data_IF_414706928475
#
_entry.id   IF_414706928475
#
_cell.length_a   1.000
_cell.length_b   1.000
_cell.length_c   1.000
_cell.angle_alpha   90.00
_cell.angle_beta   90.00
_cell.angle_gamma   90.00
#
_symmetry.space_group_name_H-M   'P 1'
#
loop_
_entity.id
_entity.type
_entity.pdbx_description
1 polymer ?
#
# COMPACT_ATOMS: atom_id res chain seq x y z
N UNK A 1 -45.85 -21.32 4.94
CA UNK A 1 -44.37 -21.74 4.63
C UNK A 1 -42.71 -21.11 4.77
N UNK A 2 -42.28 -21.39 5.60
CA UNK A 2 -41.18 -20.62 5.74
C UNK A 2 -39.66 -21.01 5.17
N UNK A 3 -39.03 -20.56 3.88
CA UNK A 3 -38.00 -20.62 3.25
C UNK A 3 -37.18 -20.52 3.96
N UNK A 4 -36.18 -21.63 4.50
CA UNK A 4 -34.92 -20.86 5.18
C UNK A 4 -34.03 -19.97 4.08
N UNK A 5 -33.45 -19.23 4.35
CA UNK A 5 -32.21 -18.65 3.55
C UNK A 5 -31.01 -19.57 3.79
N UNK A 6 -30.55 -20.47 3.56
CA UNK A 6 -29.20 -20.56 3.64
C UNK A 6 -27.91 -19.27 2.80
N UNK A 7 -27.65 -19.13 3.83
CA UNK A 7 -26.39 -17.88 4.15
C UNK A 7 -25.36 -18.72 3.76
N UNK A 8 -25.04 -18.86 2.43
CA UNK A 8 -24.29 -19.32 1.75
C UNK A 8 -22.73 -18.42 1.63
N UNK A 9 -21.59 -19.51 2.08
CA UNK A 9 -20.10 -18.43 1.24
C UNK A 9 -19.56 -17.50 2.22
N UNK A 10 -18.62 -18.46 3.27
CA UNK A 10 -17.29 -17.91 3.79
C UNK A 10 -16.36 -17.30 2.35
N UNK A 11 -16.63 -16.21 1.94
CA UNK A 11 -15.56 -15.45 0.82
C UNK A 11 -14.70 -15.40 1.78
N UNK A 12 -13.61 -16.45 1.23
CA UNK A 12 -12.25 -16.85 1.34
C UNK A 12 -11.59 -15.58 0.96
N UNK A 13 -10.66 -14.89 1.92
CA UNK A 13 -10.01 -13.50 1.46
C UNK A 13 -10.59 -12.01 0.88
N UNK A 14 -10.39 -11.21 1.40
CA UNK A 14 -9.05 -10.48 1.29
C UNK A 14 -7.85 -10.42 2.69
N UNK A 15 -7.06 -10.63 1.88
CA UNK A 15 -5.40 -10.61 3.06
C UNK A 15 -5.29 -9.02 3.78
N UNK A 16 -6.40 -8.21 3.67
CA UNK A 16 -6.87 -7.03 4.24
C UNK A 16 -7.55 -6.70 5.46
N UNK A 17 -6.60 -6.76 6.85
CA UNK A 17 -7.47 -6.44 8.22
C UNK A 17 -7.15 -5.00 8.05
N UNK A 18 -8.67 -4.29 8.88
CA UNK A 18 -8.76 -3.53 9.88
C UNK A 18 -7.98 -3.00 10.88
N UNK A 19 -7.49 -4.47 11.69
CA UNK A 19 -6.77 -4.23 12.78
C UNK A 19 -6.55 -5.77 12.73
N UNK A 20 -5.45 -5.68 13.35
CA UNK A 20 -4.61 -7.35 14.12
C UNK A 20 -5.61 -7.88 15.00
N UNK A 21 -5.81 -8.96 14.56
CA UNK A 21 -6.86 -9.98 15.21
C UNK A 21 -6.67 -9.98 16.64
N UNK A 22 -7.27 -9.88 17.86
CA UNK A 22 -6.43 -10.09 19.11
C UNK A 22 -5.87 -11.32 19.78
N UNK A 23 -6.44 -12.69 18.97
CA UNK A 23 -6.20 -14.28 18.72
C UNK A 23 -4.54 -14.06 18.43
N UNK A 24 -4.52 -13.39 17.50
CA UNK A 24 -2.57 -13.12 16.99
C UNK A 24 -1.96 -12.60 17.75
N UNK A 25 -2.50 -11.74 19.05
CA UNK A 25 -1.41 -11.01 19.39
C UNK A 25 -0.87 -11.74 21.03
N UNK A 26 -1.11 -13.56 20.51
CA UNK A 26 -1.16 -14.46 22.06
C UNK A 26 0.07 -15.54 21.66
N UNK A 27 1.02 -14.81 20.57
CA UNK A 27 2.02 -15.29 20.39
C UNK A 27 3.09 -16.00 21.21
N UNK A 28 3.61 -17.03 21.56
CA UNK A 28 3.64 -17.93 22.74
C UNK A 28 5.44 -17.28 22.86
N UNK A 29 6.06 -16.50 22.49
CA UNK A 29 7.05 -16.07 23.07
C UNK A 29 6.93 -14.82 23.24
N UNK A 30 7.01 -13.96 24.20
CA UNK A 30 6.72 -12.39 24.58
C UNK A 30 7.78 -11.25 23.73
N UNK A 31 8.07 -11.35 22.55
CA UNK A 31 8.13 -10.69 21.81
C UNK A 31 6.78 -10.47 20.39
N UNK A 32 6.24 -9.60 20.88
CA UNK A 32 5.15 -8.99 20.49
C UNK A 32 4.84 -9.38 18.50
N UNK A 33 3.99 -9.89 17.71
CA UNK A 33 3.83 -10.32 16.43
C UNK A 33 4.72 -9.33 15.56
N UNK A 34 5.62 -9.81 14.48
CA UNK A 34 6.77 -8.78 13.88
C UNK A 34 6.13 -7.85 12.83
N UNK A 35 5.87 -6.63 12.45
CA UNK A 35 5.19 -5.74 12.10
C UNK A 35 6.23 -5.04 11.04
N UNK A 36 5.65 -4.70 9.97
CA UNK A 36 6.45 -4.10 8.66
C UNK A 36 5.37 -2.77 8.82
N UNK A 37 5.71 -1.77 8.11
CA UNK A 37 5.28 -0.48 7.92
C UNK A 37 5.71 -0.40 6.25
N UNK A 38 4.78 -0.11 5.73
CA UNK A 38 4.74 0.11 4.58
C UNK A 38 4.11 1.23 3.77
N UNK A 39 4.64 2.84 3.83
CA UNK A 39 3.54 3.84 3.42
C UNK A 39 4.31 4.56 2.23
N UNK A 40 3.56 5.21 1.37
CA UNK A 40 3.41 5.54 0.20
C UNK A 40 3.10 6.84 0.19
N UNK A 41 3.50 8.16 -0.37
CA UNK A 41 3.03 9.41 -0.33
C UNK A 41 3.59 10.14 -1.26
N UNK A 42 3.33 11.17 -1.57
CA UNK A 42 3.46 12.27 -2.69
C UNK A 42 4.40 12.94 -2.15
N UNK A 43 4.22 13.60 -0.73
CA UNK A 43 4.73 14.33 -0.38
C UNK A 43 5.57 13.84 1.17
N UNK A 44 7.19 14.21 1.88
CA UNK A 44 7.38 13.89 2.44
C UNK A 44 6.92 13.89 4.23
N UNK A 45 6.07 14.72 4.17
CA UNK A 45 4.94 15.28 5.27
C UNK A 45 4.12 14.47 5.52
N UNK A 46 3.33 13.61 4.36
CA UNK A 46 2.07 12.99 4.53
C UNK A 46 3.03 11.70 5.10
N UNK A 47 4.03 10.85 4.74
CA UNK A 47 5.07 10.18 4.96
C UNK A 47 5.45 10.25 6.37
N UNK A 48 5.68 11.20 7.10
CA UNK A 48 5.44 11.14 8.39
C UNK A 48 5.05 11.52 9.45
N UNK A 49 3.39 12.08 8.99
CA UNK A 49 2.31 11.83 9.49
C UNK A 49 1.57 10.03 9.38
N UNK A 50 1.57 8.99 8.22
CA UNK A 50 1.41 8.00 8.01
C UNK A 50 2.21 6.70 9.15
N UNK A 51 3.69 7.69 9.09
CA UNK A 51 4.46 6.75 10.24
C UNK A 51 3.98 6.95 11.67
N UNK A 52 3.50 8.11 11.88
CA UNK A 52 2.85 8.80 13.67
C UNK A 52 2.09 7.77 13.37
N UNK A 53 0.90 7.52 12.82
CA UNK A 53 -0.10 6.69 12.60
C UNK A 53 -0.33 5.05 13.02
N UNK A 54 1.01 5.04 12.03
CA UNK A 54 1.55 3.07 12.24
C UNK A 54 2.28 3.32 13.67
N UNK A 55 2.76 3.83 14.07
CA UNK A 55 4.31 4.00 15.39
C UNK A 55 2.66 3.87 16.45
N UNK A 56 1.82 4.78 16.70
CA UNK A 56 0.53 4.96 17.81
C UNK A 56 -0.32 3.63 17.84
N UNK A 57 -0.15 3.00 16.38
CA UNK A 57 -1.63 1.94 16.33
C UNK A 57 -0.51 0.58 17.06
N UNK A 58 0.70 0.38 16.25
CA UNK A 58 1.76 -0.41 16.85
C UNK A 58 1.67 -0.62 18.79
N UNK A 59 2.71 0.50 18.96
CA UNK A 59 2.17 0.59 20.42
C UNK A 59 1.23 -0.16 21.04
N UNK A 60 -0.18 0.78 20.63
CA UNK A 60 -1.44 -0.27 21.30
C UNK A 60 -1.90 -1.47 21.14
N UNK A 61 -1.61 -2.38 20.13
CA UNK A 61 -1.52 -3.60 19.80
C UNK A 61 -0.44 -4.20 20.07
N UNK A 62 0.55 -3.67 20.61
CA UNK A 62 1.86 -4.35 20.73
C UNK A 62 2.68 -5.31 19.95
N UNK A 63 3.07 -4.54 18.89
CA UNK A 63 3.41 -4.84 17.75
C UNK A 63 5.34 -4.36 17.69
N UNK A 64 5.87 -5.55 17.06
CA UNK A 64 7.51 -5.09 16.99
C UNK A 64 7.65 -4.48 15.67
N UNK A 65 7.27 -3.50 15.17
CA UNK A 65 7.76 -2.67 14.66
C UNK A 65 9.47 -3.09 14.24
N UNK A 66 9.59 -3.66 12.92
CA UNK A 66 11.24 -4.35 12.94
C UNK A 66 11.86 -3.32 11.59
N UNK A 67 10.83 -3.01 10.66
CA UNK A 67 10.97 -2.27 9.63
C UNK A 67 10.15 -1.09 8.73
N UNK A 68 10.92 -0.59 8.27
CA UNK A 68 10.20 1.07 7.85
C UNK A 68 10.25 0.55 6.02
N UNK A 69 9.37 0.68 5.53
CA UNK A 69 9.65 0.72 3.92
C UNK A 69 8.61 1.78 3.17
N UNK A 70 9.56 2.67 2.12
CA UNK A 70 8.45 3.54 1.77
C UNK A 70 8.78 3.60 0.20
N UNK A 71 7.92 4.19 -0.55
CA UNK A 71 8.11 4.02 -1.71
C UNK A 71 7.94 6.06 -2.09
N UNK A 72 8.88 6.24 -3.07
CA UNK A 72 9.38 8.03 -3.57
C UNK A 72 9.49 8.10 -4.65
N UNK A 73 8.27 9.08 -5.19
CA UNK A 73 8.29 9.76 -6.22
C UNK A 73 7.88 8.33 -7.96
N UNK A 74 7.02 7.64 -7.19
CA UNK A 74 6.25 6.74 -8.00
C UNK A 74 7.16 5.85 -8.33
N UNK A 75 8.32 4.96 -7.77
CA UNK A 75 8.77 4.16 -7.83
C UNK A 75 8.78 2.87 -6.40
N UNK A 76 8.24 2.03 -7.30
CA UNK A 76 7.89 0.92 -5.98
C UNK A 76 8.93 0.04 -5.34
N UNK A 77 10.38 0.80 -5.16
CA UNK A 77 11.41 0.30 -4.44
C UNK A 77 10.86 -0.32 -3.05
N UNK A 78 10.38 0.66 -2.27
CA UNK A 78 9.93 0.13 -0.85
C UNK A 78 9.15 -1.11 -0.87
N UNK A 79 8.43 -1.34 -1.86
CA UNK A 79 7.09 -2.28 -2.00
C UNK A 79 7.91 -3.61 -2.49
N UNK A 80 9.04 -3.30 -3.65
CA UNK A 80 9.46 -5.06 -3.76
C UNK A 80 10.60 -5.27 -2.50
N UNK A 81 11.25 -4.18 -1.87
CA UNK A 81 11.84 -5.07 -0.67
C UNK A 81 11.06 -5.41 0.43
N UNK A 82 9.75 -5.25 0.72
CA UNK A 82 9.00 -5.18 1.23
C UNK A 82 8.18 -7.36 0.92
N UNK A 83 8.33 -7.15 -0.11
CA UNK A 83 8.00 -8.02 -1.17
C UNK A 83 8.78 -9.28 -0.43
N UNK A 84 10.49 -8.66 -0.90
CA UNK A 84 11.54 -9.83 -0.44
C UNK A 84 11.35 -10.15 1.15
N UNK A 85 11.42 -9.22 1.98
CA UNK A 85 11.37 -9.48 3.17
C UNK A 85 10.09 -10.09 3.91
N UNK A 86 9.10 -10.64 3.14
CA UNK A 86 7.76 -11.07 3.30
C UNK A 86 8.29 -12.73 3.10
N UNK A 87 9.13 -12.67 2.07
CA UNK A 87 9.53 -14.18 1.18
C UNK A 87 10.72 -14.84 1.75
N UNK A 88 11.41 -13.78 2.80
CA UNK A 88 12.23 -14.66 3.70
C UNK A 88 11.81 -14.97 4.83
N UNK A 89 10.32 -14.86 5.16
CA UNK A 89 9.92 -14.94 6.61
C UNK A 89 9.95 -14.55 7.51
N UNK A 90 9.19 -14.53 8.43
CA UNK A 90 9.15 -14.11 9.95
C UNK A 90 8.67 -12.32 9.68
N UNK A 91 7.83 -12.17 9.09
CA UNK A 91 6.41 -10.91 8.77
C UNK A 91 5.52 -11.88 8.86
N UNK A 92 4.47 -11.56 10.43
CA UNK A 92 3.38 -12.11 10.44
C UNK A 92 2.67 -10.83 9.96
N UNK A 93 2.55 -9.06 10.14
CA UNK A 93 1.97 -7.92 9.81
C UNK A 93 2.74 -7.35 8.82
N UNK A 94 1.99 -6.92 7.93
CA UNK A 94 2.21 -5.20 7.27
C UNK A 94 1.28 -4.48 7.12
N UNK A 95 1.58 -3.45 7.92
CA UNK A 95 0.45 -1.80 8.86
C UNK A 95 1.16 -1.06 7.27
N UNK A 96 -0.23 -0.70 6.86
CA UNK A 96 -0.12 0.77 5.69
C UNK A 96 -1.53 1.45 6.76
N UNK A 97 -1.16 2.68 6.82
CA UNK A 97 -1.98 3.97 6.49
C UNK A 97 -3.56 3.82 5.77
N UNK A 98 -3.32 3.69 4.75
CA UNK A 98 -4.25 3.22 3.84
C UNK A 98 -3.80 2.61 2.47
N UNK A 99 -4.71 1.75 1.82
CA UNK A 99 -4.48 0.68 1.17
C UNK A 99 -6.30 0.97 0.06
N UNK A 100 -5.61 0.51 -1.01
CA UNK A 100 -4.63 0.71 -1.82
C UNK A 100 -3.92 2.14 -1.84
N UNK A 101 -2.40 1.92 -1.73
CA UNK A 101 -1.28 2.78 -2.11
C UNK A 101 -1.32 4.14 -3.18
N UNK A 102 -1.72 5.23 -3.06
CA UNK A 102 -1.20 6.04 -3.91
C UNK A 102 -0.58 5.84 -5.52
N UNK A 103 0.53 5.01 -4.98
CA UNK A 103 1.02 4.66 -6.31
C UNK A 103 1.10 3.26 -7.07
N UNK A 104 0.06 2.31 -6.40
CA UNK A 104 -0.44 1.23 -7.06
C UNK A 104 -1.96 1.17 -7.84
N UNK A 105 -1.80 0.30 -9.07
CA UNK A 105 -3.30 0.46 -9.63
C UNK A 105 -3.70 -0.18 -8.80
N UNK A 106 -5.44 -0.87 -8.94
CA UNK A 106 -5.60 -1.51 -8.45
C UNK A 106 -5.53 -2.99 -8.45
N UNK A 107 -4.91 -3.12 -9.69
CA UNK A 107 -4.72 -4.24 -10.32
C UNK A 107 -3.29 -4.74 -9.44
N UNK A 108 -2.84 -3.82 -9.03
CA UNK A 108 -1.21 -4.62 -8.84
C UNK A 108 -1.55 -4.32 -7.25
N UNK A 109 -2.04 -3.95 -6.79
CA UNK A 109 -2.31 -4.02 -5.36
C UNK A 109 -3.17 -5.53 -4.77
N UNK A 110 -3.83 -5.64 -6.04
CA UNK A 110 -4.49 -7.30 -5.66
C UNK A 110 -3.54 -8.06 -5.89
N UNK A 111 -2.00 -8.43 -6.60
CA UNK A 111 -1.43 -9.07 -6.90
C UNK A 111 -0.51 -8.72 -5.33
N UNK A 112 -0.61 -7.82 -4.83
CA UNK A 112 0.51 -7.75 -3.67
C UNK A 112 -0.23 -8.25 -2.44
N UNK A 113 -1.58 -8.45 -2.93
CA UNK A 113 -2.44 -8.88 -1.44
C UNK A 113 -2.02 -10.70 -1.78
N UNK A 114 -2.14 -11.11 -2.76
CA UNK A 114 -2.08 -12.52 -3.06
C UNK A 114 -0.91 -13.17 -2.82
N UNK A 115 0.04 -12.15 -2.88
CA UNK A 115 1.91 -12.61 -2.86
C UNK A 115 1.93 -12.28 -1.10
N UNK A 116 0.99 -11.31 -0.62
CA UNK A 116 1.08 -11.64 1.09
C UNK A 116 0.29 -12.91 1.45
N UNK A 117 -0.67 -13.01 0.82
CA UNK A 117 -1.26 -14.50 1.74
C UNK A 117 -0.58 -15.63 1.30
N UNK A 118 0.19 -15.77 0.06
CA UNK A 118 0.85 -16.69 -0.16
C UNK A 118 2.13 -16.83 0.64
N UNK A 119 2.56 -15.66 1.36
CA UNK A 119 4.09 -16.12 2.16
C UNK A 119 3.16 -16.03 3.80
N UNK A 120 2.18 -16.15 3.75
CA UNK A 120 1.41 -16.21 5.04
C UNK A 120 1.62 -14.97 5.81
N UNK A 121 1.43 -13.46 5.09
CA UNK A 121 1.55 -12.46 5.96
C UNK A 121 0.40 -11.66 5.55
N UNK A 122 -0.17 -10.81 6.54
CA UNK A 122 -1.76 -10.07 6.46
C UNK A 122 -0.96 -8.78 6.30
N UNK A 123 -2.03 -8.10 5.32
CA UNK A 123 -2.00 -7.05 5.24
C UNK A 123 -2.93 -6.19 6.95
N UNK A 124 -2.18 -5.07 7.08
CA UNK A 124 -3.32 -3.87 7.98
C UNK A 124 -3.76 -3.31 7.34
N UNK A 125 -5.02 -2.46 7.04
CA UNK A 125 -5.15 -1.03 6.64
C UNK A 125 -5.65 -0.59 7.69
N UNK A 126 -5.10 0.93 8.13
CA UNK A 126 -5.54 1.45 9.42
C UNK A 126 -6.92 2.19 8.94
N UNK A 127 -7.04 2.34 7.48
CA UNK A 127 -8.02 3.09 6.43
C UNK A 127 -8.75 4.49 7.61
N UNK A 128 -7.56 5.09 7.93
CA UNK A 128 -7.36 6.70 8.46
C UNK A 128 -6.79 7.65 7.98
N UNK A 129 -6.25 7.37 6.84
CA UNK A 129 -5.67 7.98 5.93
C UNK A 129 -6.09 8.21 4.67
N UNK A 130 -6.13 9.46 4.07
CA UNK A 130 -6.44 9.69 2.52
C UNK A 130 -5.24 10.41 1.80
N UNK A 131 -4.43 10.29 0.62
CA UNK A 131 -3.78 11.52 0.15
C UNK A 131 -4.18 12.47 0.17
N UNK A 132 -3.12 13.64 0.96
CA UNK A 132 -3.37 15.08 1.36
C UNK A 132 -3.63 15.06 3.16
N UNK A 133 -4.28 14.39 3.40
CA UNK A 133 -4.32 14.01 4.93
C UNK A 133 -2.73 14.21 5.79
N UNK A 134 -2.52 14.83 6.72
CA UNK A 134 -1.77 15.77 7.27
C UNK A 134 -1.49 17.43 7.13
N UNK A 135 -1.19 17.90 8.12
CA UNK A 135 -1.02 19.10 8.42
C UNK A 135 0.34 19.78 7.44
N UNK A 136 -0.16 20.06 6.24
CA UNK A 136 0.74 20.46 5.68
C UNK A 136 1.74 21.81 6.38
N UNK A 137 2.96 21.89 6.33
CA UNK A 137 4.44 22.31 6.99
C UNK A 137 3.90 24.24 6.64
N UNK A 138 4.21 24.98 7.24
CA UNK A 138 3.66 26.34 7.23
C UNK A 138 4.55 27.03 5.85
N UNK A 139 5.51 26.73 4.95
CA UNK A 139 6.15 26.73 3.75
C UNK A 139 4.94 26.23 2.92
N UNK A 140 4.50 25.05 2.90
CA UNK A 140 3.78 24.37 1.57
C UNK A 140 2.44 25.10 1.70
N UNK A 141 2.60 25.88 2.09
CA UNK A 141 1.36 26.99 1.85
C UNK A 141 1.72 28.59 0.99
N UNK A 142 2.98 28.32 1.14
CA UNK A 142 3.69 29.39 0.46
C UNK A 142 3.94 29.36 -1.22
N UNK A 143 4.29 30.18 -2.15
CA UNK A 143 5.56 30.05 -2.82
C UNK A 143 6.03 28.94 -3.43
N UNK A 144 6.97 28.23 -2.52
CA UNK A 144 7.57 27.36 -3.03
C UNK A 144 6.43 26.07 -3.27
N UNK A 145 5.54 26.03 -2.31
CA UNK A 145 4.66 24.35 -1.93
C UNK A 145 4.05 24.72 -3.02
N UNK A 146 3.31 25.85 -3.61
CA UNK A 146 2.71 26.30 -4.76
C UNK A 146 3.65 25.70 -5.96
N UNK A 147 4.97 25.66 -6.19
CA UNK A 147 5.77 25.71 -7.33
C UNK A 147 6.08 24.00 -7.15
N UNK A 148 6.37 23.44 -5.80
CA UNK A 148 6.17 21.77 -6.26
C UNK A 148 5.31 21.55 -6.58
N UNK A 149 4.10 21.57 -6.35
CA UNK A 149 2.77 21.44 -6.92
C UNK A 149 2.62 21.41 -8.54
N UNK A 150 3.02 22.51 -8.94
CA UNK A 150 3.23 22.64 -10.13
C UNK A 150 3.92 22.08 -11.16
N UNK A 151 5.15 21.62 -10.32
CA UNK A 151 6.13 20.79 -11.20
C UNK A 151 5.72 19.45 -10.97
N UNK A 152 4.88 19.06 -9.95
CA UNK A 152 4.36 17.46 -9.64
C UNK A 152 3.35 17.60 -11.19
N UNK A 153 2.47 18.37 -11.28
CA UNK A 153 1.13 18.65 -11.97
C UNK A 153 1.93 18.17 -13.53
N UNK A 154 3.12 18.95 -13.69
CA UNK A 154 3.30 18.77 -14.91
C UNK A 154 4.10 17.37 -15.44
N UNK A 155 5.01 17.11 -14.48
CA UNK A 155 5.66 16.00 -14.08
C UNK A 155 3.91 14.11 -14.70
N UNK A 156 3.08 14.79 -13.80
CA UNK A 156 1.93 13.84 -14.00
C UNK A 156 1.02 14.07 -15.22
N UNK A 157 1.09 15.27 -16.22
CA UNK A 157 1.01 15.44 -17.62
C UNK A 157 1.63 14.25 -18.07
N UNK A 158 3.37 15.13 -18.41
CA UNK A 158 4.29 13.86 -18.76
C UNK A 158 3.96 12.50 -18.61
N UNK A 159 4.09 12.40 -17.57
CA UNK A 159 3.73 10.63 -17.57
C UNK A 159 3.01 10.07 -18.47
N UNK A 160 1.71 10.86 -18.32
CA UNK A 160 -0.25 10.60 -18.43
C UNK A 160 0.36 10.29 -20.23
N UNK A 161 1.36 11.20 -21.12
CA UNK A 161 1.83 11.28 -22.41
C UNK A 161 2.48 10.34 -22.71
N UNK A 162 3.27 10.22 -21.90
CA UNK A 162 3.84 8.67 -22.18
C UNK A 162 3.72 7.42 -21.81
N UNK A 163 2.32 6.75 -21.36
CA UNK A 163 1.84 6.13 -21.18
C UNK A 163 0.67 6.04 -22.05
N UNK A 164 0.01 7.17 -22.71
CA UNK A 164 -0.67 6.80 -23.97
C UNK A 164 0.27 6.66 -25.36
N UNK A 165 1.33 7.31 -25.48
CA UNK A 165 2.67 6.81 -26.47
C UNK A 165 3.30 5.43 -26.18
N UNK A 166 3.05 4.91 -25.70
CA UNK A 166 3.67 3.52 -24.67
C UNK A 166 2.57 2.70 -24.63
N UNK A 167 1.24 2.94 -25.42
CA UNK A 167 0.27 1.48 -25.86
C UNK A 167 0.70 1.12 -27.18
N UNK A 168 1.03 0.12 -27.12
CA UNK A 168 1.79 -1.01 -28.31
C UNK A 168 0.94 -0.59 -29.36
N UNK A 169 1.32 0.08 -30.60
CA UNK A 169 0.27 -0.09 -31.27
C UNK A 169 1.05 -1.00 -32.46
N UNK A 170 -0.25 -2.35 -32.23
CA UNK A 170 -0.01 -3.33 -32.64
C UNK A 170 0.42 -3.25 -34.41
N UNK A 171 1.85 -3.95 -34.97
CA UNK A 171 2.32 -3.48 -36.21
C UNK A 171 0.96 -4.72 -37.06
N UNK A 172 -0.08 -3.77 -37.67
CA UNK A 172 -0.66 -4.80 -38.51
C UNK A 172 -0.17 -4.47 -39.38
N UNK A 173 0.42 -5.27 -39.93
CA UNK A 173 0.83 -5.50 -41.45
C UNK A 173 1.27 -7.29 -41.46
N UNK A 174 0.62 -8.16 -41.61
CA UNK A 174 1.64 -8.96 -42.96
C UNK A 174 -0.10 -9.33 -43.86
N UNK A 175 0.08 -8.62 -45.07
CA UNK A 175 -0.49 -8.35 -46.36
C UNK A 175 -0.04 -9.88 -46.59
N UNK A 176 -0.90 -11.15 -47.04
CA UNK A 176 -0.83 -12.22 -47.72
C UNK A 176 -0.24 -11.47 -49.01
N UNK A 177 0.56 -11.88 -49.68
CA UNK A 177 1.17 -11.85 -51.17
C UNK A 177 1.66 -13.58 -51.88
N UNK A 178 0.90 -13.79 -52.96
CA UNK A 178 0.99 -15.09 -53.59
C UNK A 178 0.23 -15.57 -53.33
#
# INVERSE_FOLDING_TARGET
>A
MTTQTTTNAQDQHPTVLAAVPATALDSPAGTGAIAIFYGAARYPFELARQRELVEDYADAMDLNLVTEFHDREGRQYGLRMLLEACQRGGVEYVITAGWPTPNLTTTEADAVLEQLAANGTHLVCLNSWQPGDGTPPAWWNDEEGAWIRQLDALREEDRRQREQTSEPTEPSKEVHHA
#
